data_IF_304628496029
#
_entry.id   IF_304628496029
#
_cell.length_a   1.000
_cell.length_b   1.000
_cell.length_c   1.000
_cell.angle_alpha   90.00
_cell.angle_beta   90.00
_cell.angle_gamma   90.00
#
_symmetry.space_group_name_H-M   'P 1'
#
loop_
_entity.id
_entity.type
_entity.pdbx_description
1 polymer ?
#
# COMPACT_ATOMS: atom_id res chain seq x y z
N UNK A 1 19.33 19.84 -7.62
CA UNK A 1 20.01 20.80 -6.50
C UNK A 1 19.55 21.71 -4.97
N UNK A 2 18.26 21.34 -4.68
CA UNK A 2 17.71 22.06 -3.55
C UNK A 2 18.23 21.44 -2.73
N UNK A 3 18.27 23.08 -1.59
CA UNK A 3 19.03 22.45 -0.13
C UNK A 3 18.67 21.81 0.87
N UNK A 4 17.55 21.50 0.68
CA UNK A 4 16.86 20.58 1.79
C UNK A 4 17.04 18.92 0.81
N UNK A 5 16.90 18.90 -0.35
CA UNK A 5 17.27 17.83 -0.84
C UNK A 5 18.72 16.99 -0.50
N UNK A 6 19.70 18.06 -0.47
CA UNK A 6 21.23 18.39 -0.18
C UNK A 6 21.39 17.95 1.14
N UNK A 7 20.42 18.46 2.00
CA UNK A 7 20.82 18.38 3.55
C UNK A 7 20.78 16.91 3.83
N UNK A 8 19.42 15.73 3.32
CA UNK A 8 19.81 14.35 3.54
C UNK A 8 20.74 13.32 2.95
N UNK A 9 21.51 14.29 1.62
CA UNK A 9 22.11 13.23 1.24
C UNK A 9 23.71 14.07 1.14
N UNK A 10 24.11 13.87 2.36
CA UNK A 10 25.26 14.63 1.99
C UNK A 10 26.30 14.63 1.03
N UNK A 11 26.35 12.93 1.02
CA UNK A 11 27.57 12.31 0.07
C UNK A 11 27.24 12.45 -1.48
N UNK A 12 26.26 12.70 -1.72
CA UNK A 12 25.51 12.40 -2.87
C UNK A 12 25.65 14.41 -3.61
N UNK A 13 26.40 14.14 -4.91
CA UNK A 13 26.38 15.45 -5.80
C UNK A 13 25.01 15.19 -6.78
N UNK A 14 23.76 15.94 -6.07
CA UNK A 14 22.49 16.32 -6.83
C UNK A 14 22.57 17.21 -8.22
N UNK A 15 21.95 16.62 -9.18
CA UNK A 15 21.88 17.08 -10.63
C UNK A 15 21.60 18.54 -10.65
N UNK A 16 21.72 19.39 -11.44
CA UNK A 16 20.87 20.45 -11.90
C UNK A 16 19.59 20.00 -12.69
N UNK A 17 18.64 18.78 -12.16
CA UNK A 17 17.75 18.76 -12.83
C UNK A 17 16.34 19.24 -12.73
N UNK A 18 15.17 19.58 -13.25
CA UNK A 18 13.85 19.61 -12.80
C UNK A 18 12.92 18.04 -12.75
N UNK A 19 12.92 18.58 -11.22
CA UNK A 19 11.50 17.03 -10.62
C UNK A 19 10.47 17.59 -11.45
N UNK A 20 9.94 16.19 -11.96
CA UNK A 20 8.92 15.92 -12.43
C UNK A 20 7.78 15.04 -11.56
N UNK A 21 7.32 15.67 -11.20
CA UNK A 21 5.79 14.80 -10.16
C UNK A 21 5.11 13.98 -11.63
N UNK A 22 4.83 12.82 -10.69
CA UNK A 22 4.14 11.77 -11.58
C UNK A 22 3.20 11.29 -10.50
N UNK A 23 1.70 11.09 -11.06
CA UNK A 23 0.81 10.59 -9.95
C UNK A 23 -0.19 9.93 -10.27
N UNK A 24 -1.33 9.60 -9.67
CA UNK A 24 -2.41 8.87 -10.67
C UNK A 24 -3.50 9.70 -10.87
N UNK A 25 -3.61 9.02 -11.74
CA UNK A 25 -4.64 10.07 -13.01
C UNK A 25 -6.08 9.31 -12.72
N UNK A 26 -6.16 8.26 -12.13
CA UNK A 26 -7.52 7.56 -11.49
C UNK A 26 -7.78 7.28 -10.45
N UNK A 27 -8.99 7.57 -9.81
CA UNK A 27 -9.07 6.57 -8.52
C UNK A 27 -8.15 5.14 -7.53
N UNK A 28 -7.44 5.67 -6.67
CA UNK A 28 -6.28 4.81 -6.45
C UNK A 28 -6.04 4.75 -4.85
N UNK A 29 -5.89 3.57 -4.41
CA UNK A 29 -6.10 3.28 -2.99
C UNK A 29 -4.31 3.54 -2.91
N UNK A 30 -3.12 2.93 -4.33
CA UNK A 30 -1.89 3.95 -3.73
C UNK A 30 -1.83 5.04 -3.44
N UNK A 31 -2.95 6.25 -3.97
CA UNK A 31 -2.66 7.81 -3.84
C UNK A 31 -3.46 7.61 -1.99
N UNK A 32 -4.52 7.02 -1.91
CA UNK A 32 -5.09 6.94 -0.77
C UNK A 32 -3.86 6.53 0.40
N UNK A 33 -2.77 5.66 0.20
CA UNK A 33 -2.10 5.64 1.35
C UNK A 33 -0.75 6.30 1.08
N UNK A 34 -0.35 6.91 -0.35
CA UNK A 34 0.26 7.97 -0.18
C UNK A 34 0.06 9.11 0.42
N UNK A 35 -1.05 10.17 0.10
CA UNK A 35 -1.51 10.85 0.79
C UNK A 35 -1.55 11.06 2.38
N UNK A 36 -2.03 9.84 2.79
CA UNK A 36 -2.59 9.58 4.30
C UNK A 36 -0.63 9.83 4.77
N UNK A 37 0.04 9.25 4.18
CA UNK A 37 1.67 9.29 4.67
C UNK A 37 1.97 10.75 4.62
N UNK A 38 1.58 11.59 3.44
CA UNK A 38 2.33 12.97 3.66
C UNK A 38 1.29 14.01 4.53
N UNK A 39 0.27 13.68 4.89
CA UNK A 39 -0.67 13.94 5.44
C UNK A 39 -0.03 14.20 6.90
N UNK A 40 0.23 13.04 7.43
CA UNK A 40 0.81 12.64 8.82
C UNK A 40 2.20 13.56 9.10
N UNK A 41 2.75 13.78 8.08
CA UNK A 41 4.10 14.43 7.96
C UNK A 41 4.54 15.36 7.53
N UNK A 42 3.56 16.45 6.78
CA UNK A 42 3.08 17.36 6.20
C UNK A 42 2.42 18.09 6.11
N UNK A 43 2.22 19.22 7.22
CA UNK A 43 1.09 20.23 7.68
C UNK A 43 0.60 20.72 6.53
N UNK A 44 1.37 21.58 5.48
CA UNK A 44 1.36 21.73 4.70
C UNK A 44 0.39 20.95 3.18
N UNK A 45 0.84 19.72 3.16
CA UNK A 45 0.47 18.77 2.68
C UNK A 45 -1.18 18.76 2.70
N UNK A 46 -1.29 18.44 4.29
CA UNK A 46 -2.72 17.90 4.82
C UNK A 46 -3.71 19.48 4.55
N UNK A 47 -3.59 20.40 4.84
CA UNK A 47 -4.02 21.73 4.38
C UNK A 47 -4.25 21.84 2.92
N UNK A 48 -3.79 21.43 2.00
CA UNK A 48 -3.55 22.50 0.33
C UNK A 48 -4.46 21.18 -0.57
N UNK A 49 -3.78 19.74 -0.29
CA UNK A 49 -4.29 18.66 -0.99
C UNK A 49 -5.05 17.35 -0.43
N UNK A 50 -4.57 17.45 1.26
CA UNK A 50 -5.17 16.56 1.85
C UNK A 50 -5.04 14.87 1.79
N UNK A 51 -5.91 13.89 2.18
CA UNK A 51 -5.93 12.77 1.71
C UNK A 51 -7.17 12.08 0.93
N UNK A 52 -7.18 10.85 0.04
CA UNK A 52 -8.14 10.56 -0.86
C UNK A 52 -7.55 9.60 -1.38
N UNK A 53 -8.34 9.14 -2.38
CA UNK A 53 -8.40 8.09 -3.60
C UNK A 53 -8.08 8.94 -4.82
N UNK A 54 -8.33 10.32 -5.35
CA UNK A 54 -7.81 10.81 -5.94
C UNK A 54 -7.81 12.65 -5.51
N UNK A 55 -6.80 13.29 -6.20
CA UNK A 55 -6.51 14.72 -5.27
C UNK A 55 -6.71 15.77 -6.36
N UNK A 56 -6.58 16.40 -6.30
CA UNK A 56 -6.54 17.81 -7.54
C UNK A 56 -5.01 18.45 -7.13
N UNK A 57 -4.59 18.04 -8.22
CA UNK A 57 -2.60 17.72 -8.50
C UNK A 57 -3.20 19.05 -9.67
N UNK A 58 -2.12 20.29 -9.12
CA UNK A 58 -1.72 21.22 -10.00
C UNK A 58 -0.46 20.77 -10.98
N UNK A 59 0.25 20.38 -10.91
CA UNK A 59 1.33 20.41 -11.17
C UNK A 59 1.81 18.30 -11.45
N UNK A 60 2.65 18.24 -12.46
CA UNK A 60 2.99 16.76 -12.50
C UNK A 60 2.35 16.48 -13.49
N UNK A 61 2.71 15.15 -14.23
CA UNK A 61 1.80 13.96 -15.61
C UNK A 61 0.86 12.78 -14.58
N UNK A 62 0.08 13.24 -15.12
CA UNK A 62 -0.61 11.97 -14.69
C UNK A 62 -1.00 10.53 -15.61
N UNK A 63 -0.23 9.52 -14.74
CA UNK A 63 -0.35 8.14 -15.55
C UNK A 63 -1.69 7.49 -14.93
N UNK A 64 -2.32 6.66 -16.01
CA UNK A 64 -3.14 5.53 -15.17
C UNK A 64 -2.49 4.26 -14.76
N UNK A 65 -3.35 4.02 -13.39
CA UNK A 65 -2.51 2.63 -12.56
C UNK A 65 -1.28 2.88 -12.20
N UNK A 66 -0.79 2.26 -11.57
CA UNK A 66 0.74 1.56 -11.70
C UNK A 66 1.78 1.34 -12.11
N UNK A 67 1.21 0.86 -13.52
CA UNK A 67 2.27 0.81 -14.67
C UNK A 67 2.22 1.76 -15.49
N UNK A 68 1.09 3.05 -15.59
CA UNK A 68 1.09 4.14 -16.25
C UNK A 68 2.18 5.03 -15.50
N UNK A 69 2.35 5.00 -14.03
CA UNK A 69 2.75 5.89 -13.55
C UNK A 69 4.37 5.35 -13.62
N UNK A 70 4.63 4.15 -13.31
CA UNK A 70 6.03 3.42 -13.34
C UNK A 70 6.70 3.70 -14.57
N UNK A 71 6.14 3.53 -16.16
CA UNK A 71 6.12 3.76 -16.70
C UNK A 71 6.66 4.94 -17.69
N UNK A 72 5.74 6.12 -16.98
CA UNK A 72 6.14 7.73 -16.82
C UNK A 72 7.74 7.71 -16.59
N UNK A 73 7.29 7.74 -15.27
CA UNK A 73 8.83 7.52 -14.29
C UNK A 73 10.53 6.89 -15.05
N UNK A 74 10.15 5.98 -15.51
CA UNK A 74 10.99 5.29 -16.65
C UNK A 74 12.04 5.77 -17.24
N UNK A 75 10.49 6.75 -18.04
CA UNK A 75 11.38 7.11 -19.81
C UNK A 75 11.52 8.88 -19.17
N UNK A 76 11.36 9.27 -17.91
CA UNK A 76 11.14 10.81 -17.94
C UNK A 76 12.17 11.16 -16.84
N UNK A 77 13.15 11.94 -17.81
CA UNK A 77 14.42 12.21 -16.67
C UNK A 77 13.95 13.31 -15.65
N UNK A 78 14.34 12.85 -14.44
CA UNK A 78 14.27 13.68 -13.23
C UNK A 78 12.65 13.60 -12.41
N UNK A 79 12.19 12.14 -13.35
CA UNK A 79 10.72 12.08 -12.29
C UNK A 79 10.64 11.38 -11.31
N UNK A 80 10.08 11.86 -10.34
CA UNK A 80 9.35 11.56 -9.22
C UNK A 80 7.81 11.12 -9.30
N UNK A 81 7.70 9.19 -8.85
CA UNK A 81 6.53 9.30 -8.50
C UNK A 81 6.07 7.46 -7.24
N UNK A 82 5.16 7.83 -6.96
CA UNK A 82 4.59 6.61 -6.25
C UNK A 82 3.79 5.40 -6.95
N UNK A 83 4.51 4.40 -6.41
CA UNK A 83 3.78 2.82 -7.36
C UNK A 83 3.59 2.09 -6.21
N UNK A 84 3.04 1.14 -5.87
CA UNK A 84 3.12 -0.24 -5.45
C UNK A 84 4.72 -1.19 -5.27
N UNK A 85 5.25 -1.59 -4.40
CA UNK A 85 6.66 -1.94 -4.48
C UNK A 85 7.28 -2.64 -5.58
N UNK A 86 5.99 -3.99 -5.70
CA UNK A 86 5.93 -4.98 -6.80
C UNK A 86 6.20 -4.31 -8.31
N UNK A 87 5.87 -3.14 -8.50
CA UNK A 87 6.11 -2.48 -9.78
C UNK A 87 7.54 -1.73 -10.05
N UNK A 88 8.36 -1.62 -8.94
CA UNK A 88 9.42 -0.74 -8.61
C UNK A 88 10.46 -1.85 -8.75
N UNK A 89 10.56 -2.88 -7.56
CA UNK A 89 11.20 -4.20 -8.31
C UNK A 89 11.26 -4.84 -9.23
N UNK A 90 10.13 -5.15 -9.76
CA UNK A 90 9.69 -6.05 -11.01
C UNK A 90 10.40 -5.11 -12.86
N UNK A 91 10.46 -4.04 -12.58
CA UNK A 91 11.12 -3.09 -13.40
C UNK A 91 12.60 -1.95 -13.06
N UNK A 92 12.34 -2.81 -12.16
CA UNK A 92 13.99 -2.25 -11.77
C UNK A 92 14.28 -1.10 -11.61
N UNK A 93 13.31 -0.22 -10.84
CA UNK A 93 13.53 1.41 -11.06
C UNK A 93 14.31 1.54 -9.70
N UNK A 94 14.97 2.99 -9.93
CA UNK A 94 15.71 3.22 -8.55
C UNK A 94 14.11 3.97 -7.11
N UNK A 95 14.77 3.44 -6.52
CA UNK A 95 13.93 3.79 -5.37
C UNK A 95 14.68 4.56 -3.85
N UNK A 96 14.08 5.74 -3.31
CA UNK A 96 14.35 6.25 -2.41
C UNK A 96 14.44 5.40 -1.05
N UNK A 97 15.16 5.59 -0.26
CA UNK A 97 15.04 5.36 1.07
C UNK A 97 14.16 6.65 1.68
N UNK A 98 12.96 6.16 2.40
CA UNK A 98 12.13 7.24 2.92
C UNK A 98 12.82 7.53 4.74
N UNK A 99 12.68 8.68 5.29
CA UNK A 99 13.10 8.88 6.69
C UNK A 99 11.16 8.43 7.72
N UNK A 100 11.64 7.46 8.25
CA UNK A 100 10.41 6.91 8.86
C UNK A 100 10.70 7.83 10.61
N UNK A 101 9.28 7.35 11.13
CA UNK A 101 8.70 8.31 12.17
C UNK A 101 10.49 8.27 13.65
N UNK A 102 10.70 7.24 13.63
CA UNK A 102 12.39 7.05 14.12
C UNK A 102 13.50 8.12 13.82
N UNK A 103 13.24 8.81 12.48
CA UNK A 103 14.38 9.55 12.07
C UNK A 103 14.96 8.45 10.89
N UNK A 104 14.99 7.20 10.96
CA UNK A 104 15.94 5.77 10.01
C UNK A 104 15.09 6.34 8.64
N UNK A 105 16.08 6.35 7.63
CA UNK A 105 16.09 6.31 6.31
C UNK A 105 16.04 4.60 5.95
N UNK A 106 14.97 3.94 5.69
CA UNK A 106 14.01 2.82 5.22
C UNK A 106 14.38 2.69 4.15
N UNK A 107 14.53 1.53 3.29
CA UNK A 107 14.32 0.79 1.83
C UNK A 107 12.64 -0.07 2.22
N UNK A 108 12.15 0.20 1.13
CA UNK A 108 11.11 -0.67 1.13
C UNK A 108 11.76 -2.32 0.80
N UNK A 109 11.18 -3.22 1.49
CA UNK A 109 11.80 -4.97 1.34
C UNK A 109 10.35 -5.44 2.46
N UNK A 110 10.40 -7.16 2.69
CA UNK A 110 9.50 -7.57 2.94
C UNK A 110 9.45 -7.27 4.50
N UNK A 111 10.67 -7.28 4.91
CA UNK A 111 11.05 -6.90 6.84
C UNK A 111 10.59 -5.11 7.32
N UNK A 112 10.69 -4.50 6.30
CA UNK A 112 10.34 -2.96 6.72
C UNK A 112 8.99 -2.83 6.48
N UNK A 113 8.35 -3.70 5.56
CA UNK A 113 6.82 -3.60 5.62
C UNK A 113 5.86 -4.20 6.18
N UNK A 114 6.66 -5.34 6.60
CA UNK A 114 5.89 -6.30 7.73
C UNK A 114 6.26 -5.58 9.51
N UNK A 115 7.22 -4.70 9.45
CA UNK A 115 7.59 -4.05 10.43
C UNK A 115 6.23 -2.93 10.44
N UNK A 116 5.96 -2.12 9.68
CA UNK A 116 4.85 -1.02 9.70
C UNK A 116 3.75 -2.07 10.25
N UNK A 117 3.56 -2.85 10.40
CA UNK A 117 2.24 -3.61 10.60
C UNK A 117 2.23 -4.11 11.88
N UNK A 118 2.91 -3.88 12.95
CA UNK A 118 3.18 -4.29 14.43
C UNK A 118 2.57 -2.99 15.10
N UNK A 119 1.69 -2.17 14.56
CA UNK A 119 1.21 -1.92 16.04
C UNK A 119 -0.53 -2.29 15.98
N UNK A 120 -1.12 -1.98 16.29
CA UNK A 120 -3.04 -1.83 16.69
C UNK A 120 -3.88 -2.09 15.69
N UNK A 121 -4.05 -3.70 15.08
CA UNK A 121 -5.13 -3.99 14.21
C UNK A 121 -6.86 -4.11 14.28
N UNK A 122 -7.29 -3.66 13.88
CA UNK A 122 -8.75 -3.31 14.84
C UNK A 122 -9.45 -4.67 14.19
N UNK A 123 -10.51 -5.21 14.87
CA UNK A 123 -10.80 -6.17 14.38
C UNK A 123 -11.69 -6.49 13.41
N UNK A 124 -12.12 -5.28 12.88
CA UNK A 124 -12.56 -5.59 10.96
C UNK A 124 -11.19 -4.87 10.34
N UNK A 125 -9.90 -4.63 10.55
CA UNK A 125 -9.22 -4.83 9.94
C UNK A 125 -8.40 -3.61 8.85
N UNK A 126 -9.69 -2.62 9.03
CA UNK A 126 -9.88 -1.22 8.63
C UNK A 126 -8.70 -0.14 9.44
N UNK A 127 -7.48 -0.09 8.80
CA UNK A 127 -6.22 0.19 9.60
C UNK A 127 -5.63 0.99 8.54
N UNK A 128 -4.64 1.81 8.47
CA UNK A 128 -3.51 2.47 7.42
C UNK A 128 -2.42 2.63 8.64
N UNK A 129 -1.72 1.47 7.98
CA UNK A 129 -0.18 1.52 8.53
C UNK A 129 1.27 2.13 8.32
N UNK A 130 0.60 3.76 7.36
CA UNK A 130 1.29 4.54 7.24
C UNK A 130 1.88 5.16 8.42
N UNK A 131 3.50 5.54 8.41
CA UNK A 131 4.09 6.26 9.37
C UNK A 131 4.24 5.31 10.71
N UNK A 132 4.37 4.61 10.75
CA UNK A 132 4.39 3.64 12.00
C UNK A 132 5.32 4.05 12.74
N UNK A 133 4.85 3.84 14.08
CA UNK A 133 6.04 3.82 15.10
C UNK A 133 6.87 2.54 15.27
N UNK A 134 6.74 1.53 14.57
CA UNK A 134 7.89 0.56 14.95
C UNK A 134 8.99 0.98 14.35
N UNK A 135 10.21 0.72 14.94
CA UNK A 135 11.47 0.68 14.53
C UNK A 135 11.48 0.15 13.09
N UNK A 136 12.46 0.41 12.32
CA UNK A 136 12.84 -0.14 10.98
C UNK A 136 11.93 -0.25 9.98
N UNK A 137 10.67 0.32 10.06
CA UNK A 137 9.31 0.48 9.24
C UNK A 137 9.64 1.84 7.94
N UNK A 138 8.89 0.77 7.27
CA UNK A 138 8.88 1.76 5.32
C UNK A 138 7.61 2.60 6.02
N UNK A 139 7.66 3.82 5.72
CA UNK A 139 6.81 4.65 6.18
C UNK A 139 5.54 4.79 5.31
N UNK A 140 5.36 4.55 4.17
CA UNK A 140 4.42 4.22 3.06
C UNK A 140 4.30 2.82 2.83
N UNK A 141 3.74 2.14 3.77
CA UNK A 141 2.70 0.48 3.95
C UNK A 141 1.26 0.57 4.17
N UNK A 142 0.77 0.27 3.87
CA UNK A 142 -0.56 -0.40 3.75
C UNK A 142 -1.05 -1.35 3.24
N UNK A 143 -2.16 -2.22 3.79
CA UNK A 143 -3.17 -3.51 3.65
C UNK A 143 -3.84 -2.96 2.09
N UNK A 144 -4.07 -3.71 1.75
CA UNK A 144 -5.14 -4.40 0.82
C UNK A 144 -6.22 -5.23 0.95
N UNK A 145 -7.23 -5.03 0.87
CA UNK A 145 -8.53 -5.61 1.35
C UNK A 145 -9.48 -6.03 0.20
N UNK A 146 -9.75 -7.04 0.41
CA UNK A 146 -10.97 -8.17 -0.74
C UNK A 146 -12.04 -7.84 0.13
N UNK A 147 -13.14 -6.95 -0.68
CA UNK A 147 -14.79 -7.07 -0.39
C UNK A 147 -15.20 -7.99 -0.46
N UNK A 148 -16.26 -8.71 -0.09
CA UNK A 148 -17.33 -9.65 0.02
C UNK A 148 -18.42 -9.57 0.65
N UNK A 149 -19.84 -9.60 0.32
CA UNK A 149 -20.92 -9.18 1.21
C UNK A 149 -20.64 -9.87 2.13
N UNK A 150 -21.70 -9.69 3.47
CA UNK A 150 -21.31 -10.94 4.40
C UNK A 150 -22.68 -11.63 4.45
N UNK A 151 -24.01 -11.43 3.63
CA UNK A 151 -24.80 -12.37 3.04
C UNK A 151 -24.54 -12.82 2.15
N UNK A 152 -24.30 -13.90 1.81
CA UNK A 152 -23.62 -14.63 0.17
C UNK A 152 -24.89 -15.34 -0.93
N UNK A 153 -26.20 -15.23 -0.33
CA UNK A 153 -27.43 -15.51 -0.82
C UNK A 153 -28.10 -14.57 -1.78
N UNK A 154 -26.59 -13.59 -2.34
CA UNK A 154 -27.29 -12.44 -3.37
C UNK A 154 -27.43 -12.70 -4.47
N UNK A 155 -28.23 -11.58 -5.35
CA UNK A 155 -28.27 -12.41 -6.83
C UNK A 155 -28.92 -13.44 -7.29
N UNK A 156 -29.63 -14.22 -6.29
CA UNK A 156 -29.75 -15.62 -6.54
C UNK A 156 -28.19 -16.63 -7.08
N UNK A 157 -27.13 -16.13 -6.41
CA UNK A 157 -26.25 -16.49 -6.08
C UNK A 157 -25.98 -18.25 -5.31
N UNK A 158 -25.71 -19.48 -6.05
CA UNK A 158 -25.90 -20.64 -5.15
C UNK A 158 -24.52 -21.40 -4.28
N UNK A 159 -25.28 -21.82 -3.06
CA UNK A 159 -24.66 -22.35 -1.84
C UNK A 159 -22.96 -22.69 -2.18
N UNK A 160 -23.00 -23.27 -3.74
CA UNK A 160 -21.38 -23.94 -3.74
C UNK A 160 -20.54 -23.19 -4.59
N UNK A 161 -21.06 -21.91 -4.95
CA UNK A 161 -20.38 -20.51 -5.60
C UNK A 161 -20.01 -19.61 -4.22
N UNK A 162 -21.29 -19.89 -3.02
CA UNK A 162 -20.72 -19.24 -1.69
C UNK A 162 -19.60 -19.85 -1.14
N UNK A 163 -20.13 -20.75 -1.03
CA UNK A 163 -18.59 -22.33 -0.28
C UNK A 163 -17.74 -21.97 -0.56
N UNK A 164 -17.22 -21.40 -2.40
CA UNK A 164 -16.12 -21.92 -2.93
C UNK A 164 -15.24 -20.33 -2.89
N UNK A 165 -15.79 -19.58 -2.56
CA UNK A 165 -15.28 -18.02 -2.20
C UNK A 165 -14.76 -18.18 -0.85
N UNK A 166 -15.39 -18.77 0.04
CA UNK A 166 -15.28 -18.84 1.69
C UNK A 166 -13.70 -19.82 1.69
N UNK A 167 -13.56 -20.92 1.00
CA UNK A 167 -12.59 -21.84 0.61
C UNK A 167 -11.55 -21.00 0.02
N UNK A 168 -11.96 -19.99 -0.82
CA UNK A 168 -10.76 -19.24 -1.71
C UNK A 168 -10.13 -17.96 -0.74
N UNK A 169 -11.27 -17.15 0.11
CA UNK A 169 -10.46 -16.66 1.39
C UNK A 169 -9.47 -17.00 2.42
N UNK A 170 -10.32 -18.58 2.43
CA UNK A 170 -9.18 -19.71 3.39
C UNK A 170 -7.96 -19.72 2.96
N UNK A 171 -7.77 -20.44 1.58
CA UNK A 171 -6.66 -20.45 1.15
C UNK A 171 -5.79 -19.42 0.84
N UNK A 172 -6.09 -18.40 0.57
CA UNK A 172 -5.29 -17.21 0.79
C UNK A 172 -4.27 -16.71 1.67
N UNK A 173 -5.36 -17.04 3.26
CA UNK A 173 -4.76 -17.30 4.72
C UNK A 173 -3.70 -18.28 4.39
N UNK A 174 -4.01 -19.08 3.79
CA UNK A 174 -2.66 -20.53 3.95
C UNK A 174 -1.67 -20.03 3.95
N UNK A 175 -0.78 -20.98 5.23
CA UNK A 175 0.43 -20.78 4.38
C UNK A 175 1.48 -20.66 3.39
N UNK A 176 0.41 -21.22 2.83
CA UNK A 176 1.02 -21.50 0.89
C UNK A 176 0.92 -20.67 0.41
N UNK A 177 -0.20 -19.67 0.55
CA UNK A 177 -0.25 -18.80 -0.12
C UNK A 177 0.31 -17.72 0.34
N UNK A 178 0.45 -16.88 1.76
CA UNK A 178 1.15 -16.56 2.12
C UNK A 178 3.35 -16.44 2.30
N UNK A 179 3.55 -17.74 1.72
CA UNK A 179 4.63 -17.88 1.48
C UNK A 179 5.00 -17.61 -0.33
N UNK A 180 4.55 -17.38 -0.99
CA UNK A 180 3.93 -16.71 -2.42
C UNK A 180 4.00 -15.63 -2.11
N UNK A 181 3.69 -14.64 -1.58
CA UNK A 181 3.27 -13.32 -1.65
C UNK A 181 4.92 -12.68 -1.88
N UNK A 182 6.40 -13.61 -1.00
CA UNK A 182 7.48 -12.34 -1.05
C UNK A 182 8.26 -12.66 -2.56
N UNK A 183 7.64 -13.95 -3.06
CA UNK A 183 7.70 -13.87 -4.90
C UNK A 183 7.90 -12.84 -5.33
N UNK A 184 6.53 -12.57 -5.19
CA UNK A 184 5.59 -11.51 -6.21
C UNK A 184 5.65 -9.70 -5.56
N UNK A 185 6.97 -10.07 -4.21
CA UNK A 185 7.05 -8.42 -3.82
C UNK A 185 5.93 -7.96 -2.66
N UNK A 186 5.52 -9.17 -2.01
CA UNK A 186 4.65 -8.47 -1.00
C UNK A 186 4.97 -9.26 0.24
N UNK A 187 4.80 -8.52 1.69
CA UNK A 187 4.78 -8.93 2.27
C UNK A 187 3.93 -9.73 3.02
N UNK A 188 4.06 -10.91 3.62
CA UNK A 188 2.94 -11.41 3.97
C UNK A 188 2.39 -11.11 5.15
N UNK A 189 0.86 -11.45 5.68
CA UNK A 189 0.16 -11.17 6.47
C UNK A 189 1.21 -11.74 7.81
N UNK A 190 1.07 -10.86 8.91
CA UNK A 190 1.42 -11.30 10.49
C UNK A 190 0.38 -12.53 11.07
N UNK A 191 0.70 -13.31 11.67
CA UNK A 191 -0.33 -14.62 12.28
C UNK A 191 -1.51 -13.63 13.17
N UNK A 192 -1.67 -12.56 13.89
CA UNK A 192 -2.41 -11.33 14.34
C UNK A 192 -3.46 -10.91 12.99
N UNK A 193 -2.93 -10.35 11.91
CA UNK A 193 -3.83 -10.02 10.74
C UNK A 193 -4.68 -11.47 10.38
N UNK A 194 -4.22 -12.45 10.75
CA UNK A 194 -4.46 -13.90 9.91
C UNK A 194 -5.91 -14.02 10.54
N UNK A 195 -5.23 -14.09 12.23
CA UNK A 195 -6.14 -14.52 13.00
C UNK A 195 -7.29 -13.38 12.87
N UNK A 196 -7.60 -12.05 12.97
CA UNK A 196 -8.52 -10.59 12.88
C UNK A 196 -9.29 -11.16 11.50
N UNK A 197 -8.35 -11.57 10.37
CA UNK A 197 -9.10 -12.15 8.91
C UNK A 197 -10.11 -13.33 9.19
N UNK A 198 -9.83 -14.04 9.72
CA UNK A 198 -10.30 -15.76 9.76
C UNK A 198 -11.82 -15.35 10.71
N UNK A 199 -11.64 -14.59 11.72
CA UNK A 199 -12.70 -14.15 12.31
C UNK A 199 -13.62 -13.28 11.55
N UNK A 200 -13.21 -12.68 10.66
CA UNK A 200 -14.14 -11.65 9.57
C UNK A 200 -14.81 -12.58 8.99
N UNK A 201 -13.91 -13.76 8.09
CA UNK A 201 -14.69 -14.79 7.22
C UNK A 201 -15.94 -15.28 8.02
N UNK A 202 -15.75 -15.71 9.46
CA UNK A 202 -16.34 -16.80 9.99
C UNK A 202 -17.95 -15.91 9.96
N UNK A 203 -18.26 -14.22 9.89
CA UNK A 203 -18.95 -13.60 9.83
C UNK A 203 -19.96 -13.78 8.83
N UNK A 204 -19.72 -14.70 7.32
CA UNK A 204 -20.10 -14.70 6.33
C UNK A 204 -21.65 -15.66 6.57
N UNK A 205 -22.51 -15.43 5.97
CA UNK A 205 -24.17 -16.18 6.12
C UNK A 205 -24.16 -16.78 4.39
N UNK A 206 -25.19 -17.93 4.71
CA UNK A 206 -25.93 -18.20 3.31
C UNK A 206 -27.29 -17.97 3.83
N UNK A 207 -28.49 -17.21 3.51
CA UNK A 207 -29.27 -17.77 3.75
C UNK A 207 -29.53 -17.66 4.88
N UNK A 208 -28.92 -16.62 5.86
CA UNK A 208 -29.08 -16.33 7.09
C UNK A 208 -28.09 -17.45 8.50
N UNK A 209 -27.60 -18.44 7.68
CA UNK A 209 -27.11 -19.53 8.41
C UNK A 209 -25.41 -19.40 8.11
N UNK A 210 -24.76 -19.18 9.26
CA UNK A 210 -23.07 -19.49 8.70
C UNK A 210 -22.84 -20.13 7.87
N UNK A 211 -21.76 -19.68 7.07
CA UNK A 211 -20.86 -20.73 6.31
C UNK A 211 -19.65 -20.88 6.06
N UNK A 212 -18.80 -22.01 5.72
CA UNK A 212 -17.78 -22.33 6.35
C UNK A 212 -17.24 -22.50 5.43
#
# INVERSE_FOLDING_TARGET
NDSLIQAINPDVTLPTKKITPVFRSDGSGTTAIFANYLSKVSPTWKDTLGEGTALNFTVGVGGKGNPGVAGTVAVTDGAIGYIGSEYAFSLGLSIASIQNSKGEFIQPNTASISAAAQGDIPADTRVMITNSEATGSYPISGFTWIVVYKEQAYANRSIEKAEATVELLHFLLSEKAQSLTETVHYAPLSEAVIALTKANIKKMTYQGNPIE
#
